data_IF_551539207027
#
_entry.id   IF_551539207027
#
_cell.length_a   1.000
_cell.length_b   1.000
_cell.length_c   1.000
_cell.angle_alpha   90.00
_cell.angle_beta   90.00
_cell.angle_gamma   90.00
#
_symmetry.space_group_name_H-M   'P 1'
#
loop_
_entity.id
_entity.type
_entity.pdbx_description
1 polymer ?
#
# COMPACT_ATOMS: atom_id res chain seq x y z
N UNK A 1 31.37 1.34 9.79
CA UNK A 1 30.65 2.48 8.75
C UNK A 1 29.29 1.79 8.37
N UNK A 2 28.50 2.87 9.56
CA UNK A 2 27.18 2.38 9.67
C UNK A 2 26.07 2.50 7.78
N UNK A 3 25.63 1.69 8.07
CA UNK A 3 24.54 1.78 6.35
C UNK A 3 23.51 2.74 6.80
N UNK A 4 23.56 3.51 7.54
CA UNK A 4 22.90 4.33 7.77
C UNK A 4 23.25 5.99 7.55
N UNK A 5 24.44 5.95 7.36
CA UNK A 5 25.32 7.64 7.00
C UNK A 5 25.03 7.61 5.39
N UNK A 6 24.39 7.05 5.09
CA UNK A 6 24.26 7.41 2.92
C UNK A 6 23.04 7.48 2.70
N UNK A 7 21.65 7.63 3.67
CA UNK A 7 20.05 7.73 3.18
C UNK A 7 19.84 8.27 1.71
N UNK A 8 19.34 7.95 0.56
CA UNK A 8 17.98 8.90 0.24
C UNK A 8 16.84 9.03 1.46
N UNK A 9 16.63 10.07 1.33
CA UNK A 9 16.09 10.60 3.26
C UNK A 9 15.13 9.94 2.48
N UNK A 10 14.02 9.66 1.80
CA UNK A 10 13.33 9.10 1.89
C UNK A 10 12.81 8.10 1.01
N UNK A 11 12.27 6.92 0.82
CA UNK A 11 12.47 5.76 -0.38
C UNK A 11 10.99 6.17 -0.86
N UNK A 12 10.83 6.53 -2.50
CA UNK A 12 10.04 6.84 -3.09
C UNK A 12 8.56 5.91 -3.35
N UNK A 13 7.57 5.96 -2.79
CA UNK A 13 6.21 5.31 -2.99
C UNK A 13 5.54 5.40 -4.01
N UNK A 14 5.20 4.49 -5.02
CA UNK A 14 4.37 4.54 -6.01
C UNK A 14 3.12 3.77 -5.89
N UNK A 15 2.09 4.54 -6.01
CA UNK A 15 0.71 3.28 -5.93
C UNK A 15 0.32 3.48 -7.47
N UNK A 16 -0.02 2.27 -7.40
CA UNK A 16 -0.87 2.19 -8.54
C UNK A 16 -1.99 2.36 -9.04
N UNK A 17 -2.74 2.76 -10.07
CA UNK A 17 -3.67 3.35 -10.51
C UNK A 17 -4.97 2.87 -10.01
N UNK A 18 -4.93 1.15 -9.65
CA UNK A 18 -6.12 -0.18 -9.63
C UNK A 18 -5.70 0.49 -8.08
N UNK A 19 -4.94 0.38 -7.24
CA UNK A 19 -4.65 0.30 -5.74
C UNK A 19 -5.20 2.31 -5.36
N UNK A 20 -5.12 3.11 -6.07
CA UNK A 20 -5.47 4.14 -5.88
C UNK A 20 -6.72 4.03 -5.60
N UNK A 21 -7.70 3.89 -6.79
CA UNK A 21 -9.40 3.25 -6.84
C UNK A 21 -9.96 2.59 -6.11
N UNK A 22 -9.43 1.79 -5.51
CA UNK A 22 -9.67 0.84 -4.87
C UNK A 22 -9.77 0.75 -3.21
N UNK A 23 -8.28 1.31 -2.75
CA UNK A 23 -8.23 1.37 -1.82
C UNK A 23 -8.55 3.08 -1.02
N UNK A 24 -8.10 4.17 -1.81
CA UNK A 24 -7.76 5.34 -1.91
C UNK A 24 -9.03 6.13 -1.46
N UNK A 25 -9.56 6.33 -3.32
CA UNK A 25 -10.61 6.97 -3.66
C UNK A 25 -12.14 6.34 -3.18
N UNK A 26 -12.20 7.44 -2.56
CA UNK A 26 -14.03 7.38 -1.89
C UNK A 26 -14.36 7.85 -2.42
N UNK A 27 -15.69 7.97 -3.58
CA UNK A 27 -16.45 9.09 -3.95
C UNK A 27 -18.04 9.39 -3.12
N UNK A 28 -18.13 7.35 -2.14
CA UNK A 28 -19.44 8.04 -1.40
C UNK A 28 -19.15 9.06 -0.47
N UNK A 29 -17.87 9.43 -0.19
CA UNK A 29 -17.34 10.08 1.00
C UNK A 29 -16.02 10.23 1.00
N UNK A 30 -15.64 11.82 0.04
CA UNK A 30 -14.50 12.53 -0.12
C UNK A 30 -13.99 13.11 1.06
N UNK A 31 -14.73 13.02 1.94
CA UNK A 31 -13.85 13.50 3.62
C UNK A 31 -12.83 12.52 4.20
N UNK A 32 -12.98 11.07 3.74
CA UNK A 32 -12.07 9.63 4.76
C UNK A 32 -11.10 9.80 3.41
N UNK A 33 -10.78 10.21 2.07
CA UNK A 33 -9.40 9.66 1.57
C UNK A 33 -8.65 9.82 2.47
N UNK A 34 -8.40 11.02 3.21
CA UNK A 34 -6.78 11.17 3.95
C UNK A 34 -6.80 9.84 4.72
N UNK A 35 -7.85 9.57 5.32
CA UNK A 35 -8.12 8.41 6.37
C UNK A 35 -7.83 7.17 5.47
N UNK A 36 -7.97 6.95 4.78
CA UNK A 36 -8.07 5.80 3.72
C UNK A 36 -6.47 5.74 3.14
N UNK A 37 -5.87 6.55 2.79
CA UNK A 37 -4.49 7.22 2.14
C UNK A 37 -3.49 6.65 3.63
N UNK A 38 -3.71 7.18 4.91
CA UNK A 38 -3.15 6.60 5.85
C UNK A 38 -3.14 5.40 5.76
N UNK A 39 -4.47 4.41 6.27
CA UNK A 39 -4.52 3.26 6.42
C UNK A 39 -3.58 2.45 5.23
N UNK A 40 -3.56 2.69 4.03
CA UNK A 40 -2.86 2.05 3.15
C UNK A 40 -1.23 2.34 3.49
N UNK A 41 -1.20 3.35 4.05
CA UNK A 41 0.28 3.86 4.15
C UNK A 41 1.02 2.81 5.48
N UNK A 42 0.04 3.05 6.55
CA UNK A 42 0.25 2.57 7.65
C UNK A 42 0.83 0.73 7.34
N UNK A 43 0.01 0.46 6.20
CA UNK A 43 0.09 -1.45 6.36
C UNK A 43 1.28 -1.53 5.53
N UNK A 44 1.61 -1.06 4.60
CA UNK A 44 3.14 -0.64 3.75
C UNK A 44 3.69 -0.83 4.79
N UNK A 45 4.08 0.44 5.43
CA UNK A 45 5.18 0.69 6.70
C UNK A 45 5.30 -0.79 7.45
N UNK A 46 4.12 -1.41 8.04
CA UNK A 46 4.17 -2.84 8.53
C UNK A 46 4.86 -3.91 8.13
N UNK A 47 4.23 -3.78 6.54
CA UNK A 47 4.80 -5.01 5.85
C UNK A 47 6.12 -5.09 5.46
N UNK A 48 6.62 -3.94 4.62
CA UNK A 48 8.17 -3.82 5.07
C UNK A 48 8.98 -3.30 6.32
N UNK A 49 8.23 -3.43 7.41
CA UNK A 49 8.86 -3.65 8.87
C UNK A 49 8.90 -5.26 9.32
N UNK A 50 7.90 -6.17 8.17
CA UNK A 50 8.18 -7.60 8.82
C UNK A 50 8.50 -8.40 8.15
N UNK A 51 9.08 -8.06 6.26
CA UNK A 51 8.93 -8.96 5.54
C UNK A 51 10.58 -8.78 5.12
N UNK A 52 11.68 -8.23 5.60
CA UNK A 52 12.70 -7.25 5.63
C UNK A 52 13.38 -7.41 4.15
N UNK A 53 14.18 -6.58 4.27
CA UNK A 53 14.90 -6.18 2.71
C UNK A 53 15.49 -7.09 1.67
N UNK A 54 14.85 -8.83 2.23
CA UNK A 54 15.29 -9.69 1.25
C UNK A 54 14.65 -9.82 0.09
N UNK A 55 13.36 -9.67 0.24
CA UNK A 55 12.28 -9.78 -0.56
C UNK A 55 12.43 -8.70 -1.57
N UNK A 56 12.03 -9.27 -3.26
CA UNK A 56 11.77 -8.11 -3.82
C UNK A 56 9.89 -7.82 -4.35
N UNK A 57 9.67 -8.82 -3.73
CA UNK A 57 7.99 -9.09 -3.75
C UNK A 57 7.37 -9.33 -2.52
N UNK A 58 6.19 -8.93 -1.93
CA UNK A 58 5.78 -9.01 -0.58
C UNK A 58 4.04 -9.11 -0.77
N UNK A 59 3.55 -10.00 -0.60
CA UNK A 59 1.91 -10.25 -0.77
C UNK A 59 1.80 -9.87 0.57
N UNK A 60 0.19 -8.63 0.79
CA UNK A 60 0.12 -8.98 2.36
C UNK A 60 -1.67 -8.31 1.87
N UNK A 61 -2.41 -8.63 2.47
CA UNK A 61 -3.99 -7.91 3.00
C UNK A 61 -4.37 -6.96 3.33
N UNK A 62 -5.19 -5.88 2.84
CA UNK A 62 -5.55 -5.14 3.66
C UNK A 62 -7.44 -5.11 3.71
N UNK A 63 -7.75 -4.65 4.83
CA UNK A 63 -9.70 -4.49 4.39
C UNK A 63 -9.92 -3.12 4.47
N UNK A 64 -10.68 -2.89 3.52
CA UNK A 64 -11.52 -1.70 3.04
C UNK A 64 -12.54 -1.30 2.77
N UNK A 65 -13.43 -0.53 2.84
CA UNK A 65 -14.55 -0.18 2.48
C UNK A 65 -14.36 -0.25 1.14
N UNK A 66 -15.56 -0.83 0.32
CA UNK A 66 -15.49 -0.73 -1.74
C UNK A 66 -15.77 0.78 -1.87
N UNK A 67 -15.20 1.15 -3.03
CA UNK A 67 -14.83 2.35 -3.38
C UNK A 67 -16.56 3.23 -3.47
N UNK A 68 -17.40 2.55 -3.91
CA UNK A 68 -18.75 3.08 -4.14
C UNK A 68 -19.50 3.15 -2.90
N UNK A 69 -19.42 2.61 -1.64
CA UNK A 69 -19.46 2.69 -0.39
C UNK A 69 -21.12 1.86 -0.40
N UNK A 70 -21.17 0.84 -1.38
CA UNK A 70 -22.47 -0.14 -1.46
C UNK A 70 -22.77 -1.05 -0.46
N UNK A 71 -21.35 -1.62 -0.03
CA UNK A 71 -21.09 -2.69 0.93
C UNK A 71 -20.83 -1.61 2.40
N UNK A 72 -21.67 -2.33 3.42
CA UNK A 72 -20.85 -1.84 4.52
C UNK A 72 -19.87 -2.49 4.79
N UNK A 73 -19.91 -3.55 4.28
CA UNK A 73 -18.60 -4.34 4.89
C UNK A 73 -17.33 -4.48 4.46
N UNK A 74 -16.22 -4.60 5.11
CA UNK A 74 -14.70 -4.44 4.70
C UNK A 74 -14.55 -5.43 3.69
N UNK A 75 -14.30 -4.89 2.55
CA UNK A 75 -13.72 -6.07 1.47
C UNK A 75 -12.24 -6.25 1.59
N UNK A 76 -11.64 -7.57 1.08
CA UNK A 76 -10.13 -8.17 1.32
C UNK A 76 -9.74 -7.53 0.21
N UNK A 77 -8.70 -6.65 0.22
CA UNK A 77 -8.07 -6.27 -0.92
C UNK A 77 -6.47 -6.63 -1.01
N UNK A 78 -5.92 -7.79 -2.26
CA UNK A 78 -5.12 -8.30 -2.09
C UNK A 78 -3.62 -7.62 -2.25
N UNK A 79 -2.71 -7.14 -2.34
CA UNK A 79 -1.75 -6.19 -2.46
C UNK A 79 -0.84 -7.01 -2.49
N UNK A 80 0.05 -6.30 -3.17
CA UNK A 80 2.05 -6.39 -3.30
C UNK A 80 2.65 -5.03 -3.52
N UNK A 81 3.62 -5.22 -2.54
CA UNK A 81 4.72 -4.53 -2.49
C UNK A 81 5.72 -4.70 -2.94
N UNK A 82 6.27 -4.09 -4.35
CA UNK A 82 7.43 -4.66 -5.06
C UNK A 82 8.93 -3.57 -4.76
N UNK A 83 9.55 -4.33 -5.02
CA UNK A 83 11.21 -3.44 -4.03
C UNK A 83 11.34 -3.30 -5.83
N UNK A 84 11.90 -1.67 -6.09
CA UNK A 84 12.14 -1.32 -7.62
C UNK A 84 14.12 -0.71 -7.17
N UNK A 85 14.91 -1.41 -6.29
CA UNK A 85 16.03 -0.57 -6.00
C UNK A 85 15.93 0.85 -5.53
N UNK A 86 15.23 1.66 -6.19
CA UNK A 86 15.36 3.18 -5.86
C UNK A 86 13.95 3.68 -5.06
N UNK A 87 12.80 3.04 -6.02
CA UNK A 87 11.48 3.14 -5.22
C UNK A 87 11.04 1.52 -4.50
N UNK A 88 9.64 1.83 -4.52
CA UNK A 88 8.78 0.63 -3.58
C UNK A 88 7.51 1.37 -4.31
N UNK A 89 6.70 0.40 -5.37
CA UNK A 89 5.73 -0.21 -5.75
C UNK A 89 4.61 -0.67 -5.08
N UNK A 90 3.61 -0.11 -4.75
CA UNK A 90 2.23 -0.86 -4.56
C UNK A 90 1.48 -1.13 -5.03
N UNK A 91 1.40 -2.22 -5.86
CA UNK A 91 0.00 -3.01 -6.80
C UNK A 91 -0.90 -3.37 -6.51
N UNK A 92 -1.71 -4.16 -7.33
CA UNK A 92 -2.75 -5.25 -6.60
C UNK A 92 -2.08 -6.45 -6.54
N UNK A 93 -2.12 -7.45 -6.01
CA UNK A 93 -1.58 -8.92 -6.26
C UNK A 93 -2.39 -9.73 -7.15
N UNK A 94 -1.57 -10.38 -8.13
CA UNK A 94 -1.92 -11.30 -8.89
C UNK A 94 -2.97 -12.28 -8.46
N UNK A 95 -3.90 -12.88 -8.79
CA UNK A 95 -4.61 -14.25 -8.22
C UNK A 95 -3.98 -15.05 -8.85
N UNK A 96 -3.16 -15.97 -7.86
CA UNK A 96 -2.76 -17.31 -8.00
C UNK A 96 -3.38 -18.33 -8.54
#
# INVERSE_FOLDING_TARGET
>A
MSLFDKKPSLMPMVIAPDVWQSAVEFPADPQQVEERLGNLLLAVLLTLRTAGTSRKKVTFTIYCQPPQGDMKAPVALPLSLNYHGHYVQVSMAEQA
#
